data_IF_498177738682
#
_entry.id   IF_498177738682
#
_cell.length_a   1.000
_cell.length_b   1.000
_cell.length_c   1.000
_cell.angle_alpha   90.00
_cell.angle_beta   90.00
_cell.angle_gamma   90.00
#
_symmetry.space_group_name_H-M   'P 1'
#
loop_
_entity.id
_entity.type
_entity.pdbx_description
1 polymer ?
#
# COMPACT_ATOMS: atom_id res chain seq x y z
N UNK A 1 35.00 18.77 23.71
CA UNK A 1 33.87 18.27 22.62
C UNK A 1 34.35 19.37 22.03
N UNK A 2 34.43 18.41 20.61
CA UNK A 2 34.85 18.83 18.97
C UNK A 2 33.26 18.61 18.26
N UNK A 3 33.07 19.85 17.91
CA UNK A 3 31.46 19.83 16.90
C UNK A 3 31.67 18.66 15.51
N UNK A 4 31.47 17.53 15.08
CA UNK A 4 31.52 16.93 14.19
C UNK A 4 30.54 17.65 13.11
N UNK A 5 31.30 17.98 12.19
CA UNK A 5 31.11 19.00 11.10
C UNK A 5 30.27 18.02 10.42
N UNK A 6 29.45 17.74 10.53
CA UNK A 6 28.14 16.95 9.47
C UNK A 6 28.21 17.63 7.78
N UNK A 7 28.15 16.57 7.17
CA UNK A 7 28.63 17.34 5.98
C UNK A 7 27.69 17.55 5.28
N UNK A 8 27.51 18.81 4.58
CA UNK A 8 26.36 19.40 3.91
C UNK A 8 26.18 18.76 2.31
N UNK A 9 25.51 17.94 2.11
CA UNK A 9 25.45 17.63 0.79
C UNK A 9 24.85 19.01 -0.56
N UNK A 10 25.66 19.02 -1.57
CA UNK A 10 24.85 20.21 -1.75
C UNK A 10 24.53 19.75 -3.64
N UNK A 11 23.38 20.57 -4.51
CA UNK A 11 22.94 20.23 -5.54
C UNK A 11 24.31 20.67 -6.75
N UNK A 12 25.05 20.94 -6.56
CA UNK A 12 26.57 21.76 -7.10
C UNK A 12 25.85 22.51 -8.45
N UNK A 13 26.56 22.04 -9.74
CA UNK A 13 25.96 22.76 -11.39
C UNK A 13 24.40 22.48 -11.43
N UNK A 14 23.62 21.37 -10.58
CA UNK A 14 22.34 21.28 -10.50
C UNK A 14 21.35 22.38 -9.99
N UNK A 15 21.82 22.92 -8.89
CA UNK A 15 21.25 24.05 -8.16
C UNK A 15 20.51 24.77 -8.71
N UNK A 16 20.74 25.77 -10.07
CA UNK A 16 19.96 26.14 -10.77
C UNK A 16 19.07 25.49 -11.72
N UNK A 17 18.79 24.54 -11.97
CA UNK A 17 18.12 23.60 -13.12
C UNK A 17 17.16 23.24 -12.07
N UNK A 18 17.48 23.07 -10.49
CA UNK A 18 16.24 22.30 -9.71
C UNK A 18 15.55 23.49 -8.90
N UNK A 19 15.96 24.67 -8.82
CA UNK A 19 15.49 26.11 -8.47
C UNK A 19 14.87 26.18 -9.26
N UNK A 20 14.86 26.54 -10.43
CA UNK A 20 13.74 27.02 -11.72
C UNK A 20 12.97 25.85 -11.77
N UNK A 21 12.87 24.42 -11.30
CA UNK A 21 12.15 23.69 -11.90
C UNK A 21 11.28 23.93 -10.51
N UNK A 22 11.58 23.78 -9.40
CA UNK A 22 10.97 24.15 -8.36
C UNK A 22 9.62 25.45 -8.33
N UNK A 23 10.47 26.73 -8.74
CA UNK A 23 9.49 27.69 -8.87
C UNK A 23 8.45 27.76 -10.31
N UNK A 24 9.06 26.82 -11.45
CA UNK A 24 7.96 26.54 -11.85
C UNK A 24 6.57 25.44 -11.06
N UNK A 25 7.23 24.28 -11.03
CA UNK A 25 6.07 24.05 -10.21
C UNK A 25 5.27 24.83 -9.77
N UNK A 26 5.78 25.57 -8.35
CA UNK A 26 5.54 26.60 -7.43
C UNK A 26 4.16 27.77 -8.46
N UNK A 27 4.31 28.21 -9.71
CA UNK A 27 3.69 28.86 -10.21
C UNK A 27 2.52 27.96 -10.74
N UNK A 28 3.00 26.64 -11.43
CA UNK A 28 1.82 26.12 -11.71
C UNK A 28 0.82 25.16 -10.61
N UNK A 29 0.83 26.07 -9.73
CA UNK A 29 0.31 25.06 -7.98
C UNK A 29 0.50 23.61 -8.11
N UNK A 30 1.67 23.16 -8.72
CA UNK A 30 1.61 22.00 -8.77
C UNK A 30 1.00 20.85 -7.65
N UNK A 31 1.44 21.54 -6.01
CA UNK A 31 1.25 20.75 -5.11
C UNK A 31 -0.34 20.94 -4.95
N UNK A 32 -0.76 21.52 -5.12
CA UNK A 32 -2.21 22.00 -3.84
C UNK A 32 -2.78 21.44 -5.42
N UNK A 33 -2.76 20.98 -6.86
CA UNK A 33 -3.61 20.33 -7.80
C UNK A 33 -3.47 18.79 -8.16
N UNK A 34 -2.51 18.31 -7.33
CA UNK A 34 -1.72 17.11 -7.15
C UNK A 34 -2.93 16.50 -5.78
N UNK A 35 -2.85 17.27 -5.24
CA UNK A 35 -3.98 16.60 -3.56
C UNK A 35 -5.14 17.26 -4.09
N UNK A 36 -5.88 17.72 -5.01
CA UNK A 36 -7.22 17.69 -5.71
C UNK A 36 -7.62 16.19 -6.83
N UNK A 37 -6.31 16.02 -7.00
CA UNK A 37 -6.59 15.06 -7.99
C UNK A 37 -6.92 15.20 -9.66
N UNK A 38 -6.27 16.84 -10.19
CA UNK A 38 -6.21 17.30 -11.63
C UNK A 38 -5.16 16.69 -11.82
N UNK A 39 -5.59 15.84 -12.91
CA UNK A 39 -4.97 15.18 -13.91
C UNK A 39 -4.85 15.76 -15.10
N UNK A 40 -4.93 17.09 -15.40
CA UNK A 40 -4.76 18.06 -16.03
C UNK A 40 -3.03 18.32 -15.83
N UNK A 41 -2.66 18.17 -14.48
CA UNK A 41 -1.28 18.23 -15.15
C UNK A 41 -0.06 17.10 -15.28
N UNK A 42 -0.83 16.00 -16.06
CA UNK A 42 -0.19 15.26 -17.14
C UNK A 42 -0.48 14.51 -18.13
N UNK A 43 -1.67 15.10 -18.43
CA UNK A 43 -2.54 14.76 -19.99
C UNK A 43 -3.63 16.38 -19.96
N UNK A 44 -3.93 16.11 -21.38
CA UNK A 44 -5.28 16.59 -21.83
C UNK A 44 -6.54 16.18 -22.30
N UNK A 45 -6.05 14.66 -22.93
CA UNK A 45 -6.63 13.42 -22.77
C UNK A 45 -7.56 12.95 -21.86
N UNK A 46 -9.08 12.92 -22.21
CA UNK A 46 -10.19 12.80 -20.98
C UNK A 46 -10.24 11.04 -20.47
N UNK A 47 -9.79 10.35 -21.44
CA UNK A 47 -9.33 8.86 -20.64
C UNK A 47 -8.00 8.72 -20.45
N UNK A 48 -6.85 9.33 -20.37
CA UNK A 48 -6.32 9.52 -19.45
C UNK A 48 -6.17 10.08 -18.00
N UNK A 49 -6.84 11.01 -18.29
CA UNK A 49 -7.22 12.01 -17.17
C UNK A 49 -8.23 11.22 -16.15
N UNK A 50 -9.52 9.79 -16.63
CA UNK A 50 -10.02 9.45 -15.95
C UNK A 50 -8.68 8.33 -15.00
N UNK A 51 -8.00 7.63 -15.83
CA UNK A 51 -6.89 6.76 -15.09
C UNK A 51 -6.25 7.80 -14.22
N UNK A 52 -5.58 8.91 -14.76
CA UNK A 52 -4.91 9.80 -13.72
C UNK A 52 -5.70 9.48 -11.88
N UNK A 53 -6.60 10.33 -12.29
CA UNK A 53 -7.28 10.72 -11.39
C UNK A 53 -7.71 9.56 -10.04
N UNK A 54 -8.16 8.25 -11.07
CA UNK A 54 -8.22 7.26 -10.02
C UNK A 54 -7.00 6.55 -9.50
N UNK A 55 -5.99 6.80 -10.36
CA UNK A 55 -4.65 6.24 -9.60
C UNK A 55 -3.81 7.04 -8.54
N UNK A 56 -4.54 8.25 -8.51
CA UNK A 56 -4.18 9.33 -7.29
C UNK A 56 -5.10 9.13 -5.82
N UNK A 57 -5.99 7.54 -5.94
CA UNK A 57 -6.40 7.26 -5.34
C UNK A 57 -5.96 7.13 -3.83
N UNK A 58 -4.31 7.02 -3.48
CA UNK A 58 -3.92 7.03 -2.67
C UNK A 58 -3.41 8.06 -1.63
N UNK A 59 -3.48 9.57 -2.06
CA UNK A 59 -3.15 10.31 -1.98
C UNK A 59 -3.81 10.63 -0.29
N UNK A 60 -5.50 10.39 -0.35
CA UNK A 60 -6.29 10.43 0.65
C UNK A 60 -6.29 8.78 1.42
N UNK A 61 -5.88 8.26 1.04
CA UNK A 61 -5.56 6.63 1.92
C UNK A 61 -5.77 6.72 3.20
N UNK A 62 -4.63 7.39 3.67
CA UNK A 62 -4.97 7.74 5.64
C UNK A 62 -6.27 7.67 6.21
N UNK A 63 -6.88 8.86 5.77
CA UNK A 63 -8.43 9.18 5.91
C UNK A 63 -9.23 8.10 5.68
N UNK A 64 -9.23 7.50 5.00
CA UNK A 64 -10.19 6.32 4.07
C UNK A 64 -9.69 5.42 5.12
N UNK A 65 -8.62 4.75 5.34
CA UNK A 65 -8.08 3.79 6.38
C UNK A 65 -8.35 4.20 7.91
N UNK A 66 -8.68 4.84 8.31
CA UNK A 66 -9.00 5.66 9.48
C UNK A 66 -10.29 5.69 9.74
N UNK A 67 -11.06 5.98 8.39
CA UNK A 67 -12.62 5.95 8.70
C UNK A 67 -13.28 4.38 8.86
N UNK A 68 -12.57 3.33 7.58
CA UNK A 68 -12.59 2.11 7.72
C UNK A 68 -12.16 1.50 8.53
N UNK A 69 -11.50 1.63 9.70
CA UNK A 69 -10.88 1.15 10.37
C UNK A 69 -11.66 0.01 11.67
N UNK A 70 -12.98 0.77 11.86
CA UNK A 70 -14.22 0.07 12.63
C UNK A 70 -14.96 -1.41 11.79
N UNK A 71 -15.43 -0.70 10.58
CA UNK A 71 -16.04 -1.47 9.78
C UNK A 71 -14.34 -2.94 9.79
N UNK A 72 -13.43 -2.81 9.58
CA UNK A 72 -12.04 -3.71 9.31
C UNK A 72 -12.30 -4.37 10.63
N UNK A 73 -12.45 -3.92 11.81
CA UNK A 73 -11.72 -4.53 12.89
C UNK A 73 -13.49 -5.57 13.04
N UNK A 74 -14.77 -4.78 13.18
CA UNK A 74 -15.76 -5.85 12.90
C UNK A 74 -15.74 -6.46 12.04
N UNK A 75 -15.57 -6.57 10.51
CA UNK A 75 -15.06 -7.65 9.59
C UNK A 75 -14.50 -8.91 10.51
N UNK A 76 -13.18 -8.86 10.62
CA UNK A 76 -12.24 -9.51 11.58
C UNK A 76 -12.79 -10.37 12.99
N UNK A 77 -13.73 -9.62 13.53
CA UNK A 77 -14.46 -9.78 15.06
C UNK A 77 -15.49 -11.22 13.77
N UNK A 78 -16.27 -10.81 12.92
CA UNK A 78 -17.21 -10.99 12.37
C UNK A 78 -16.78 -12.71 11.83
N UNK A 79 -15.86 -12.45 11.12
CA UNK A 79 -15.03 -13.76 10.60
C UNK A 79 -14.58 -14.83 11.57
N UNK A 80 -14.65 -14.46 13.11
CA UNK A 80 -13.90 -15.61 14.13
C UNK A 80 -15.70 -16.07 14.97
N UNK A 81 -16.20 -15.09 14.82
CA UNK A 81 -17.67 -15.32 15.15
C UNK A 81 -18.21 -16.42 14.30
N UNK A 82 -17.79 -16.51 12.85
CA UNK A 82 -18.28 -17.28 12.03
C UNK A 82 -17.47 -18.54 12.02
N UNK A 83 -16.39 -18.76 13.00
CA UNK A 83 -15.26 -19.80 12.88
C UNK A 83 -14.32 -19.80 12.43
N UNK A 84 -13.88 -18.93 11.62
CA UNK A 84 -12.52 -18.84 10.72
C UNK A 84 -11.75 -18.78 11.82
N UNK A 85 -10.19 -19.33 11.80
CA UNK A 85 -9.10 -19.29 12.23
C UNK A 85 -7.91 -19.12 11.33
N UNK A 86 -8.34 -19.22 10.24
CA UNK A 86 -6.95 -18.97 9.11
C UNK A 86 -7.35 -18.49 8.58
N UNK A 87 -6.32 -17.37 7.92
CA UNK A 87 -6.52 -16.64 6.21
C UNK A 87 -5.85 -17.70 4.88
N UNK A 88 -5.80 -17.80 4.00
CA UNK A 88 -4.96 -17.88 2.90
C UNK A 88 -5.32 -17.09 1.80
N UNK A 89 -4.60 -15.85 1.53
CA UNK A 89 -4.58 -15.51 0.65
C UNK A 89 -3.79 -15.47 -1.01
N UNK A 90 -4.83 -15.97 -1.66
CA UNK A 90 -4.15 -15.98 -3.05
C UNK A 90 -4.14 -15.24 -3.89
N UNK A 91 -2.72 -15.06 -4.13
CA UNK A 91 -2.21 -13.64 -5.58
C UNK A 91 -1.04 -14.02 -5.88
N UNK A 92 -0.66 -13.41 -6.95
CA UNK A 92 0.54 -13.23 -7.70
C UNK A 92 0.78 -12.26 -8.34
N UNK A 93 2.09 -11.80 -7.82
CA UNK A 93 2.84 -10.30 -8.46
C UNK A 93 2.81 -9.50 -7.61
N UNK A 94 2.19 -7.95 -8.05
CA UNK A 94 1.89 -6.81 -7.36
C UNK A 94 0.81 -7.30 -5.85
N UNK A 95 -0.15 -7.61 -6.32
CA UNK A 95 -1.23 -8.15 -5.01
C UNK A 95 -0.54 -8.76 -4.17
N UNK A 96 0.23 -9.63 -4.41
CA UNK A 96 0.44 -10.47 -3.02
C UNK A 96 1.58 -9.98 -2.12
N UNK A 97 2.53 -8.81 -3.05
CA UNK A 97 3.76 -8.15 -2.29
C UNK A 97 3.42 -7.71 -1.08
N UNK A 98 2.42 -7.18 -0.89
CA UNK A 98 2.28 -6.46 0.15
C UNK A 98 1.23 -6.75 1.31
N UNK A 99 0.64 -8.17 1.40
CA UNK A 99 0.33 -8.88 2.07
C UNK A 99 1.50 -9.92 2.80
N UNK A 100 2.76 -10.35 1.76
CA UNK A 100 3.40 -10.97 2.17
C UNK A 100 5.00 -9.98 3.30
N UNK A 101 4.52 -8.28 3.01
CA UNK A 101 5.08 -7.80 3.87
C UNK A 101 4.26 -7.67 5.33
N UNK A 102 3.14 -7.70 5.25
CA UNK A 102 2.59 -7.80 6.65
C UNK A 102 2.54 -9.08 6.91
N UNK A 103 2.31 -10.37 6.28
CA UNK A 103 2.75 -11.51 6.69
C UNK A 103 3.99 -11.62 7.89
N UNK A 104 5.13 -10.71 7.25
CA UNK A 104 6.52 -11.10 7.44
C UNK A 104 6.56 -10.07 8.51
N UNK A 105 6.06 -8.82 8.45
CA UNK A 105 6.67 -7.76 9.36
C UNK A 105 5.45 -7.48 10.76
N UNK A 106 4.53 -8.05 10.97
CA UNK A 106 3.54 -8.01 11.99
C UNK A 106 3.19 -9.47 12.57
N UNK A 107 3.47 -9.37 13.46
CA UNK A 107 2.89 -10.60 14.42
C UNK A 107 1.11 -10.82 14.36
N UNK A 108 0.87 -11.58 14.74
CA UNK A 108 -0.56 -11.99 14.36
C UNK A 108 -1.07 -11.71 16.07
N UNK A 109 -1.98 -10.92 16.25
CA UNK A 109 -2.41 -10.69 17.62
C UNK A 109 -2.90 -11.10 18.40
N UNK A 110 -3.11 -11.17 19.09
CA UNK A 110 -4.21 -12.02 20.34
C UNK A 110 -5.65 -12.39 19.43
N UNK A 111 -6.22 -11.65 18.88
CA UNK A 111 -7.66 -11.05 18.07
C UNK A 111 -7.33 -11.43 16.45
N UNK A 112 -6.30 -11.56 16.17
CA UNK A 112 -5.46 -11.76 14.71
C UNK A 112 -6.03 -12.88 13.99
N UNK A 113 -6.51 -13.23 12.87
CA UNK A 113 -6.35 -14.40 12.22
C UNK A 113 -4.88 -14.39 11.39
N UNK A 114 -3.99 -15.66 11.95
CA UNK A 114 -2.85 -16.30 11.31
C UNK A 114 -3.28 -16.01 9.45
N UNK A 115 -1.95 -14.92 8.76
CA UNK A 115 -2.20 -15.08 7.22
C UNK A 115 -1.43 -16.07 6.87
N UNK A 116 -1.71 -16.53 5.69
CA UNK A 116 -0.86 -17.17 4.60
C UNK A 116 -1.11 -16.36 3.60
N UNK A 117 0.20 -16.68 2.83
CA UNK A 117 -0.06 -16.08 1.52
C UNK A 117 0.51 -17.07 0.61
N UNK A 118 -0.33 -17.37 -0.42
CA UNK A 118 -0.22 -18.64 -1.79
C UNK A 118 0.22 -17.36 -3.38
N UNK A 119 1.27 -17.27 -3.42
CA UNK A 119 1.62 -16.11 -4.50
C UNK A 119 2.38 -17.03 -5.47
N UNK A 120 1.96 -18.88 -5.51
CA UNK A 120 2.41 -19.80 -6.25
C UNK A 120 1.53 -20.32 -7.05
N UNK A 121 1.11 -21.17 -8.16
CA UNK A 121 0.98 -21.80 -9.15
C UNK A 121 1.36 -23.58 -8.72
N UNK A 122 2.24 -23.60 -8.07
CA UNK A 122 2.93 -24.69 -8.08
C UNK A 122 2.40 -25.84 -7.00
N UNK A 123 1.90 -27.08 -7.72
CA UNK A 123 1.12 -28.04 -6.57
C UNK A 123 1.58 -27.96 -5.38
N UNK A 124 3.15 -28.72 -5.38
CA UNK A 124 3.57 -28.70 -3.90
C UNK A 124 3.26 -27.78 -2.91
N UNK A 125 3.64 -26.32 -3.32
CA UNK A 125 3.27 -25.55 -2.61
C UNK A 125 2.17 -25.56 -2.02
N UNK A 126 0.48 -25.55 -3.20
CA UNK A 126 -0.83 -25.36 -3.07
C UNK A 126 -0.83 -26.64 -1.78
N UNK A 127 -0.77 -27.96 -2.53
CA UNK A 127 -0.90 -28.92 -1.04
C UNK A 127 0.02 -29.00 0.16
N UNK A 128 1.06 -28.42 0.25
CA UNK A 128 1.48 -28.02 1.27
C UNK A 128 0.65 -27.45 2.25
N UNK A 129 0.29 -25.87 1.17
CA UNK A 129 -0.57 -25.05 2.88
C UNK A 129 -1.95 -25.96 2.75
N UNK A 130 -2.63 -27.08 1.87
CA UNK A 130 -3.93 -27.61 2.38
C UNK A 130 -3.32 -28.39 3.11
N UNK A 131 -2.71 -29.08 3.72
CA UNK A 131 -2.42 -29.94 4.33
C UNK A 131 -2.20 -29.10 6.04
N UNK A 132 -1.76 -27.77 5.64
CA UNK A 132 -0.95 -26.81 6.76
C UNK A 132 -2.43 -26.20 7.98
N UNK A 133 -3.64 -26.68 7.10
CA UNK A 133 -4.75 -25.79 7.72
C UNK A 133 -6.39 -26.20 7.48
N UNK A 134 -6.79 -26.15 8.88
CA UNK A 134 -8.03 -26.56 8.32
C UNK A 134 -8.91 -26.05 7.98
N UNK A 135 -9.61 -26.63 6.24
CA UNK A 135 -10.30 -26.16 5.24
C UNK A 135 -11.45 -25.37 5.48
N UNK A 136 -12.56 -25.82 6.93
CA UNK A 136 -13.54 -25.76 7.16
C UNK A 136 -13.35 -24.56 8.11
N UNK A 137 -12.40 -23.84 8.35
CA UNK A 137 -11.84 -23.23 9.58
C UNK A 137 -11.10 -21.97 8.96
N UNK A 138 -10.77 -22.00 7.12
CA UNK A 138 -10.11 -21.32 6.71
C UNK A 138 -10.85 -20.10 5.47
N UNK A 139 -10.64 -18.91 5.50
CA UNK A 139 -11.07 -17.83 4.89
C UNK A 139 -9.80 -17.85 3.74
N UNK A 140 -10.29 -17.77 2.18
CA UNK A 140 -9.91 -17.95 1.45
C UNK A 140 -10.00 -16.50 0.77
#
# INVERSE_FOLDING_TARGET
>A
MTEETVPHLGLGRYAAAVGDRISGLEDDRFVSRLWAKDASLWTDDPEGQAVISNALGWLNLTEKMVAARDELADFATGLRQAGFRHVVYMGMGGSSLCPLVFQRSFNTGADGLPLTVLDTTDPATVLAIDHSVPLEETLF
#
